data_IF_365724566177
#
_entry.id   IF_365724566177
#
_cell.length_a   1.000
_cell.length_b   1.000
_cell.length_c   1.000
_cell.angle_alpha   90.00
_cell.angle_beta   90.00
_cell.angle_gamma   90.00
#
_symmetry.space_group_name_H-M   'P 1'
#
loop_
_entity.id
_entity.type
_entity.pdbx_description
1 polymer ?
#
# COMPACT_ATOMS: atom_id res chain seq x y z
N UNK A 1 1.57 23.45 -13.35
CA UNK A 1 1.65 22.20 -13.78
C UNK A 1 2.15 21.41 -12.71
N UNK A 2 2.08 20.44 -12.22
CA UNK A 2 2.55 19.26 -11.32
C UNK A 2 3.33 18.48 -12.05
N UNK A 3 4.86 18.39 -11.82
CA UNK A 3 5.61 17.82 -12.88
C UNK A 3 5.11 16.52 -12.76
N UNK A 4 5.32 15.48 -13.75
CA UNK A 4 4.96 14.53 -13.60
C UNK A 4 5.53 13.27 -13.06
N UNK A 5 7.02 13.98 -12.96
CA UNK A 5 8.27 13.21 -12.36
C UNK A 5 7.88 14.12 -10.18
N UNK A 6 7.94 14.96 -10.51
CA UNK A 6 7.23 15.30 -8.78
C UNK A 6 5.98 14.19 -8.47
N UNK A 7 4.95 13.84 -9.17
CA UNK A 7 4.15 13.44 -8.97
C UNK A 7 4.56 11.85 -8.63
N UNK A 8 5.15 11.46 -9.64
CA UNK A 8 5.44 10.37 -9.21
C UNK A 8 6.05 9.65 -7.98
N UNK A 9 6.66 10.66 -7.51
CA UNK A 9 8.01 10.99 -6.58
C UNK A 9 7.32 10.53 -5.51
N UNK A 10 6.41 11.37 -5.53
CA UNK A 10 4.96 11.66 -4.35
C UNK A 10 4.04 10.26 -4.18
N UNK A 11 4.28 9.29 -5.53
CA UNK A 11 3.18 8.38 -5.71
C UNK A 11 4.07 7.10 -4.57
N UNK A 12 5.65 7.11 -5.31
CA UNK A 12 6.22 6.40 -4.94
C UNK A 12 6.68 6.32 -3.30
N UNK A 13 6.81 7.24 -2.54
CA UNK A 13 6.33 7.69 -1.06
C UNK A 13 5.32 7.04 -0.72
N UNK A 14 4.02 7.49 -1.13
CA UNK A 14 2.64 6.56 -0.66
C UNK A 14 2.75 5.25 -0.78
N UNK A 15 3.14 4.82 -1.56
CA UNK A 15 3.28 3.33 -1.90
C UNK A 15 4.10 2.42 -1.06
N UNK A 16 5.53 3.18 -1.33
CA UNK A 16 6.67 2.45 -0.36
C UNK A 16 6.74 2.54 1.24
N UNK A 17 5.54 3.30 1.78
CA UNK A 17 6.00 4.04 2.82
C UNK A 17 4.58 3.28 3.54
N UNK A 18 3.38 3.24 2.48
CA UNK A 18 2.17 2.80 3.50
C UNK A 18 2.14 2.28 4.51
N UNK A 19 0.80 1.68 4.88
CA UNK A 19 0.78 0.95 6.44
C UNK A 19 0.81 -0.28 6.23
N UNK A 20 0.36 -0.91 4.70
CA UNK A 20 0.64 -2.45 4.54
C UNK A 20 2.13 -2.39 4.36
N UNK A 21 3.08 -1.67 3.94
CA UNK A 21 4.61 -1.80 4.00
C UNK A 21 5.05 -2.22 4.85
N UNK A 22 4.92 -1.28 6.23
CA UNK A 22 5.23 -1.09 7.64
C UNK A 22 4.63 -2.76 8.25
N UNK A 23 3.05 -2.64 8.17
CA UNK A 23 2.54 -4.40 8.50
C UNK A 23 3.45 -5.28 8.23
N UNK A 24 3.93 -5.56 6.53
CA UNK A 24 4.32 -6.63 5.74
C UNK A 24 5.90 -6.90 7.05
N UNK A 25 6.65 -5.45 6.92
CA UNK A 25 7.72 -5.47 7.38
C UNK A 25 7.67 -5.82 9.09
N UNK A 26 6.99 -5.08 9.92
CA UNK A 26 6.61 -5.20 11.13
C UNK A 26 5.06 -5.55 12.10
N UNK A 27 5.05 -7.20 11.36
CA UNK A 27 4.00 -7.37 12.02
C UNK A 27 3.27 -7.88 13.07
N UNK A 28 2.29 -7.67 13.67
CA UNK A 28 1.94 -6.95 15.37
C UNK A 28 2.36 -8.38 16.05
N UNK A 29 2.08 -8.72 17.24
CA UNK A 29 2.34 -10.08 17.71
C UNK A 29 0.25 -10.37 17.97
N UNK A 30 -0.02 -11.36 17.10
CA UNK A 30 -0.96 -12.11 16.36
C UNK A 30 -0.88 -13.53 17.40
N UNK A 31 -1.47 -13.98 17.14
CA UNK A 31 -1.95 -15.77 17.60
C UNK A 31 -1.57 -16.51 16.31
N UNK A 32 -1.22 -17.80 17.02
CA UNK A 32 -0.31 -18.45 15.14
C UNK A 32 -1.54 -18.73 14.90
N UNK A 33 -2.91 -19.05 15.10
CA UNK A 33 -3.82 -19.04 13.73
C UNK A 33 -3.92 -18.11 13.24
N UNK A 34 -3.21 -17.12 13.11
CA UNK A 34 -3.09 -15.82 12.40
C UNK A 34 -2.24 -15.96 11.34
N UNK A 35 -1.33 -17.29 11.14
CA UNK A 35 -0.53 -16.75 10.08
C UNK A 35 -1.24 -17.04 8.67
N UNK A 36 -1.96 -17.68 8.38
CA UNK A 36 -2.67 -17.32 6.83
C UNK A 36 -2.61 -15.70 6.22
N UNK A 37 -3.56 -15.19 7.73
CA UNK A 37 -3.24 -13.31 7.82
C UNK A 37 -2.26 -12.67 6.97
N UNK A 38 -1.36 -13.08 8.19
CA UNK A 38 -0.16 -12.73 7.81
C UNK A 38 1.26 -12.92 6.62
N UNK A 39 0.20 -13.98 5.93
CA UNK A 39 1.13 -14.57 4.90
C UNK A 39 0.98 -13.47 3.56
N UNK A 40 -0.65 -13.48 3.90
CA UNK A 40 -1.44 -13.01 2.70
C UNK A 40 -1.36 -11.27 2.47
N UNK A 41 -0.93 -10.58 3.72
CA UNK A 41 -0.44 -9.09 3.93
C UNK A 41 1.16 -8.82 3.69
N UNK A 42 2.01 -10.23 3.84
CA UNK A 42 3.64 -10.09 3.45
C UNK A 42 3.42 -9.96 1.50
N UNK A 43 2.38 -10.82 1.02
CA UNK A 43 2.40 -11.03 0.19
C UNK A 43 1.72 -10.00 -0.92
N UNK A 44 0.89 -9.19 -0.38
CA UNK A 44 0.49 -7.70 -1.13
C UNK A 44 0.86 -6.51 -0.88
N UNK A 45 2.16 -6.43 0.19
CA UNK A 45 3.30 -5.87 0.65
C UNK A 45 4.46 -5.69 -0.56
N UNK A 46 4.63 -7.36 -0.79
CA UNK A 46 5.73 -7.68 -1.68
C UNK A 46 4.96 -7.57 -3.08
N UNK A 47 4.02 -7.59 -3.55
CA UNK A 47 3.37 -6.98 -4.89
C UNK A 47 3.38 -5.44 -5.09
N UNK A 48 3.15 -4.52 -4.02
CA UNK A 48 3.26 -2.67 -3.98
C UNK A 48 4.72 -2.83 -4.09
N UNK A 49 5.63 -3.36 -3.26
CA UNK A 49 7.28 -2.80 -3.52
C UNK A 49 7.51 -3.14 -4.67
N UNK A 50 7.66 -4.56 -5.44
CA UNK A 50 7.89 -4.80 -6.85
C UNK A 50 7.32 -3.31 -7.88
N UNK A 51 5.89 -2.74 -7.70
CA UNK A 51 5.52 -1.62 -8.29
C UNK A 51 6.05 -0.37 -8.10
N UNK A 52 6.66 -0.31 -6.68
CA UNK A 52 7.51 0.69 -6.14
C UNK A 52 8.69 0.80 -6.75
N UNK A 53 9.03 0.02 -6.99
CA UNK A 53 10.74 -0.26 -7.58
C UNK A 53 10.36 -0.14 -9.29
N UNK A 54 9.34 0.09 -9.61
CA UNK A 54 9.25 0.28 -11.47
C UNK A 54 9.01 1.90 -11.27
N UNK A 55 8.33 2.06 -10.64
CA UNK A 55 8.62 4.12 -10.35
C UNK A 55 9.70 4.26 -10.25
N UNK A 56 10.60 4.24 -8.67
CA UNK A 56 11.61 4.15 -8.83
C UNK A 56 12.65 3.69 -10.03
N UNK A 57 12.58 2.82 -10.57
CA UNK A 57 13.55 2.86 -11.93
C UNK A 57 13.05 3.51 -12.82
N UNK A 58 12.01 4.58 -12.87
CA UNK A 58 10.99 5.13 -14.01
C UNK A 58 12.11 6.64 -13.98
N UNK A 59 12.05 7.42 -12.13
CA UNK A 59 12.67 8.01 -12.15
C UNK A 59 13.89 8.34 -12.52
N UNK A 60 14.26 7.15 -11.72
CA UNK A 60 16.39 6.69 -12.26
C UNK A 60 16.62 7.19 -13.60
N UNK A 61 15.87 6.52 -14.82
CA UNK A 61 16.32 6.42 -16.18
C UNK A 61 16.61 8.03 -16.58
N UNK A 62 15.03 8.93 -16.29
CA UNK A 62 15.36 10.66 -16.03
C UNK A 62 16.65 11.24 -15.40
N UNK A 63 16.96 10.41 -14.65
CA UNK A 63 17.79 11.72 -13.83
C UNK A 63 17.32 12.45 -13.00
N UNK A 64 15.88 11.78 -12.40
CA UNK A 64 15.07 13.01 -11.58
C UNK A 64 15.27 12.33 -9.75
N UNK A 65 15.48 13.23 -9.14
CA UNK A 65 15.68 13.09 -7.70
C UNK A 65 14.73 12.03 -7.13
N UNK A 66 14.96 11.02 -6.56
CA UNK A 66 14.31 10.31 -5.71
C UNK A 66 14.55 10.59 -4.45
N UNK A 67 13.16 10.51 -3.78
CA UNK A 67 12.54 10.58 -2.04
C UNK A 67 11.84 9.25 -1.82
N UNK A 68 12.56 8.61 -1.09
CA UNK A 68 12.08 7.23 -0.75
C UNK A 68 11.37 7.51 0.71
N UNK A 69 10.97 8.61 1.63
CA UNK A 69 9.88 9.21 2.39
C UNK A 69 10.52 8.08 3.59
N UNK A 70 10.25 8.43 4.71
CA UNK A 70 9.98 7.69 6.04
C UNK A 70 8.41 7.14 6.28
N UNK A 71 8.57 6.17 7.56
CA UNK A 71 7.28 5.62 8.03
C UNK A 71 7.07 7.02 8.71
N UNK A 72 5.56 6.71 9.09
CA UNK A 72 4.77 7.93 10.10
C UNK A 72 5.08 6.96 11.00
N UNK A 73 5.35 7.51 12.45
CA UNK A 73 4.97 6.74 14.04
C UNK A 73 3.97 5.66 13.95
N UNK A 74 4.50 4.53 13.20
CA UNK A 74 2.92 3.33 13.53
C UNK A 74 3.55 2.64 14.38
N UNK A 75 4.33 2.89 15.48
CA UNK A 75 4.70 2.13 17.02
C UNK A 75 3.57 1.28 17.42
N UNK A 76 2.83 1.98 17.88
CA UNK A 76 1.57 2.00 18.50
C UNK A 76 1.02 0.84 18.18
N UNK A 77 1.04 0.52 16.98
CA UNK A 77 -0.14 -0.62 16.34
C UNK A 77 0.79 -2.24 16.64
N UNK A 78 1.81 -2.08 17.08
CA UNK A 78 2.29 -3.56 17.83
C UNK A 78 1.36 -4.12 19.04
N UNK A 79 0.78 -3.32 19.62
CA UNK A 79 0.17 -3.74 20.75
C UNK A 79 -1.76 -3.61 20.71
N UNK A 80 -2.38 -4.16 19.69
CA UNK A 80 -3.29 -3.59 18.79
C UNK A 80 -4.26 -4.99 18.56
N UNK A 81 -5.52 -5.61 18.67
CA UNK A 81 -6.19 -6.72 18.13
C UNK A 81 -5.66 -6.52 16.60
N UNK A 82 -5.38 -8.02 16.27
CA UNK A 82 -5.32 -7.81 14.78
C UNK A 82 -6.60 -7.27 13.61
N UNK A 83 -8.12 -7.66 14.33
CA UNK A 83 -9.11 -6.87 13.34
C UNK A 83 -9.15 -5.65 13.72
N UNK A 84 -8.46 -4.81 14.76
CA UNK A 84 -8.18 -3.11 14.94
C UNK A 84 -6.90 -2.86 13.75
N UNK A 85 -5.89 -3.55 13.75
CA UNK A 85 -4.73 -3.15 12.66
C UNK A 85 -5.25 -3.86 10.94
N UNK A 86 -6.30 -4.80 10.82
CA UNK A 86 -6.82 -4.74 9.52
C UNK A 86 -7.75 -3.99 9.07
N UNK A 87 -8.55 -3.13 10.14
CA UNK A 87 -9.40 -2.44 9.65
C UNK A 87 -9.15 -0.72 9.09
N UNK A 88 -7.67 -0.37 10.36
CA UNK A 88 -6.98 0.12 9.64
C UNK A 88 -6.09 0.29 8.53
N UNK A 89 -5.47 -0.92 8.31
CA UNK A 89 -5.09 -0.89 6.61
C UNK A 89 -6.19 -1.07 5.99
N UNK A 90 -7.44 -1.28 5.74
CA UNK A 90 -8.36 -1.25 5.00
C UNK A 90 -8.68 0.51 4.61
N UNK A 91 -8.94 1.44 5.94
CA UNK A 91 -9.12 2.56 6.03
C UNK A 91 -7.93 3.51 5.07
N UNK A 92 -6.52 2.96 5.49
CA UNK A 92 -5.46 3.38 4.94
C UNK A 92 -5.09 3.30 3.32
N UNK A 93 -5.53 1.83 3.06
CA UNK A 93 -5.51 1.27 1.93
C UNK A 93 -6.83 1.99 0.88
N UNK A 94 -7.61 1.73 1.08
CA UNK A 94 -8.70 3.28 0.40
C UNK A 94 -8.59 4.41 0.16
N UNK A 95 -8.01 4.79 1.24
CA UNK A 95 -7.09 5.98 0.66
C UNK A 95 -6.30 6.49 -0.02
N UNK A 96 -5.35 5.75 -0.10
CA UNK A 96 -4.31 5.29 -0.95
C UNK A 96 -4.82 5.13 -2.62
N UNK A 97 -5.71 3.91 -3.09
CA UNK A 97 -6.49 4.17 -3.71
C UNK A 97 -7.31 5.34 -4.18
N UNK A 98 -7.66 6.16 -3.82
CA UNK A 98 -8.32 7.47 -4.07
C UNK A 98 -7.02 8.34 -4.66
N UNK A 99 -6.14 8.64 -3.76
CA UNK A 99 -5.28 9.28 -4.33
C UNK A 99 -4.45 9.02 -5.61
N UNK A 100 -4.16 7.62 -5.86
CA UNK A 100 -3.40 7.30 -6.92
C UNK A 100 -4.88 7.01 -8.03
N UNK A 101 -6.12 7.55 -8.14
CA UNK A 101 -6.93 7.74 -8.92
C UNK A 101 -6.70 9.09 -9.18
N UNK A 102 -6.82 9.67 -8.31
CA UNK A 102 -6.67 11.23 -8.74
C UNK A 102 -5.33 11.62 -9.83
N UNK A 103 -4.22 11.27 -8.90
CA UNK A 103 -2.85 11.27 -9.50
C UNK A 103 -3.15 10.69 -11.10
N UNK A 104 -3.92 9.74 -11.49
CA UNK A 104 -3.60 8.92 -12.73
C UNK A 104 -4.17 9.97 -13.71
N UNK A 105 -5.35 11.00 -13.36
CA UNK A 105 -5.91 11.82 -14.17
C UNK A 105 -4.96 13.10 -14.88
N UNK A 106 -3.74 13.05 -13.73
CA UNK A 106 -2.95 14.70 -13.59
C UNK A 106 -1.70 14.24 -15.02
N UNK A 107 -1.68 12.56 -15.15
CA UNK A 107 -0.67 11.90 -16.12
C UNK A 107 -0.94 12.09 -17.44
N UNK A 108 -1.62 12.56 -18.33
CA UNK A 108 -2.34 12.31 -19.11
C UNK A 108 -1.17 13.06 -20.33
N UNK A 109 -0.47 13.52 -20.00
CA UNK A 109 0.47 14.05 -21.17
C UNK A 109 2.08 13.30 -20.97
N UNK A 110 1.92 12.22 -20.05
CA UNK A 110 3.29 11.26 -20.19
C UNK A 110 2.42 9.90 -20.16
N UNK A 111 1.94 8.69 -20.94
CA UNK A 111 1.62 7.80 -21.34
C UNK A 111 2.29 6.88 -20.44
N UNK A 112 3.43 6.66 -20.62
CA UNK A 112 4.41 5.86 -19.52
C UNK A 112 4.21 5.73 -18.32
N UNK A 113 4.43 7.07 -17.07
CA UNK A 113 4.32 7.23 -16.08
C UNK A 113 2.43 6.91 -15.92
N UNK A 114 1.28 7.39 -16.79
CA UNK A 114 0.17 7.42 -16.82
C UNK A 114 -0.38 5.97 -16.26
N UNK A 115 0.35 4.77 -17.54
CA UNK A 115 0.12 3.50 -17.36
C UNK A 115 0.75 2.58 -16.18
N UNK A 116 2.19 3.43 -15.53
CA UNK A 116 2.49 2.82 -14.63
C UNK A 116 1.79 2.78 -13.29
N UNK A 117 1.44 4.39 -13.08
CA UNK A 117 0.15 4.95 -11.77
C UNK A 117 -1.02 3.68 -12.27
N UNK A 118 -1.23 3.51 -13.08
CA UNK A 118 -2.58 2.69 -13.33
C UNK A 118 -2.61 1.44 -12.87
N UNK A 119 -1.26 0.81 -13.15
CA UNK A 119 -0.64 -0.44 -12.64
C UNK A 119 -0.90 -0.47 -11.36
N UNK A 120 -0.31 0.34 -10.70
CA UNK A 120 -0.21 0.30 -9.05
C UNK A 120 -1.74 0.49 -8.71
N UNK A 121 -2.57 1.36 -8.94
CA UNK A 121 -3.93 1.72 -8.78
C UNK A 121 -5.25 0.34 -8.78
N UNK A 122 -4.76 -0.71 -9.93
CA UNK A 122 -5.17 -1.61 -10.58
C UNK A 122 -4.87 -2.41 -9.32
N UNK A 123 -3.60 -2.80 -8.74
CA UNK A 123 -3.05 -3.56 -7.95
C UNK A 123 -3.18 -3.10 -6.12
N UNK A 124 -3.53 -1.96 -5.93
CA UNK A 124 -4.07 -1.55 -4.50
C UNK A 124 -5.42 -1.70 -4.26
N UNK A 125 -6.06 -1.80 -5.74
CA UNK A 125 -8.01 -2.33 -5.54
C UNK A 125 -7.98 -3.33 -5.28
N UNK A 126 -7.31 -4.20 -6.11
CA UNK A 126 -7.44 -6.06 -5.66
C UNK A 126 -6.63 -5.92 -4.46
N UNK A 127 -5.80 -5.19 -4.02
CA UNK A 127 -5.26 -5.62 -2.19
C UNK A 127 -6.25 -4.85 -1.14
N UNK A 128 -6.94 -3.69 -1.65
CA UNK A 128 -8.08 -3.41 -0.84
C UNK A 128 -8.94 -4.41 -0.88
N UNK A 129 -9.94 -5.25 -2.10
CA UNK A 129 -10.94 -5.98 -1.54
C UNK A 129 -10.85 -7.12 -1.06
N UNK A 130 -8.69 -7.74 -1.08
CA UNK A 130 -8.61 -9.10 -0.14
C UNK A 130 -8.50 -8.33 1.02
N UNK A 131 -8.11 -7.09 1.29
CA UNK A 131 -8.07 -6.31 2.86
C UNK A 131 -9.23 -6.71 3.76
N UNK A 132 -10.62 -5.97 2.67
CA UNK A 132 -11.49 -6.17 3.59
C UNK A 132 -12.23 -7.65 3.85
N UNK A 133 -12.01 -8.40 2.25
CA UNK A 133 -12.14 -10.20 3.18
C UNK A 133 -11.33 -10.74 4.41
N UNK A 134 -10.41 -10.34 4.54
CA UNK A 134 -9.45 -10.64 5.29
C UNK A 134 -10.56 -10.17 6.97
N UNK A 135 -10.52 -8.90 6.93
CA UNK A 135 -11.69 -8.26 7.98
C UNK A 135 -12.30 -8.77 8.32
N UNK A 136 -13.71 -9.00 7.06
CA UNK A 136 -14.95 -9.22 7.17
C UNK A 136 -14.95 -11.38 8.03
N UNK A 137 -13.49 -11.81 7.79
CA UNK A 137 -13.18 -13.21 7.74
C UNK A 137 -12.84 -13.44 9.60
N UNK A 138 -12.02 -12.35 9.52
CA UNK A 138 -11.88 -12.49 10.86
C UNK A 138 -12.56 -11.85 12.22
N UNK A 139 -13.38 -11.06 11.97
CA UNK A 139 -14.54 -10.66 12.92
C UNK A 139 -15.82 -11.57 12.80
N UNK A 140 -16.23 -12.47 12.11
CA UNK A 140 -16.86 -13.43 11.96
C UNK A 140 -16.19 -14.85 12.78
N UNK A 141 -15.04 -14.99 12.97
CA UNK A 141 -14.19 -15.96 13.71
C UNK A 141 -14.28 -15.56 15.47
N UNK A 142 -14.20 -14.37 15.20
CA UNK A 142 -13.85 -13.35 16.74
C UNK A 142 -15.15 -13.68 17.20
N UNK A 143 -16.20 -13.82 16.58
CA UNK A 143 -17.81 -13.68 17.07
C UNK A 143 -18.48 -15.08 17.55
N UNK A 144 -17.87 -16.08 16.66
CA UNK A 144 -18.02 -17.62 16.89
C UNK A 144 -17.34 -18.07 17.90
N UNK A 145 -16.46 -17.40 18.81
CA UNK A 145 -15.23 -17.89 19.73
C UNK A 145 -15.77 -17.23 21.50
#
# INVERSE_FOLDING_TARGET
MNNVDETLNSILIQVYRSLLQYAGECWPWAAASDTAVEQAVRTMAEEERTLAGRIFAHLDARGWPIDLGGYPDNSSLHYVSLTFLLQRLVADHQRLVTELNTAASGLSADLDAARLVADVAAVARRNLEHLRKLTGAKERREVAA
#
